data_IF_750357152800
#
_entry.id   IF_750357152800
#
_cell.length_a   1.000
_cell.length_b   1.000
_cell.length_c   1.000
_cell.angle_alpha   90.00
_cell.angle_beta   90.00
_cell.angle_gamma   90.00
#
_symmetry.space_group_name_H-M   'P 1'
#
loop_
_entity.id
_entity.type
_entity.pdbx_description
1 polymer ?
#
# COMPACT_ATOMS: atom_id res chain seq x y z
N UNK A 1 18.80 -44.30 -1.48
CA UNK A 1 19.17 -43.31 -0.83
C UNK A 1 20.48 -42.34 -1.26
N UNK A 2 19.35 -41.17 -1.46
CA UNK A 2 20.24 -39.83 -2.85
C UNK A 2 19.80 -38.96 -1.39
N UNK A 3 20.14 -38.79 -0.42
CA UNK A 3 20.67 -37.13 -0.20
C UNK A 3 20.55 -35.99 -0.70
N UNK A 4 19.81 -35.57 -1.21
CA UNK A 4 19.05 -33.91 -1.56
C UNK A 4 19.97 -32.86 -0.76
N UNK A 5 21.13 -32.65 -0.90
CA UNK A 5 22.22 -31.25 -0.53
C UNK A 5 21.27 -30.15 -0.16
N UNK A 6 20.68 -29.24 0.26
CA UNK A 6 19.94 -27.99 0.20
C UNK A 6 21.50 -27.27 0.54
N UNK A 7 21.66 -26.25 -0.84
CA UNK A 7 22.18 -24.88 -1.07
C UNK A 7 22.93 -24.48 0.33
N UNK A 8 24.19 -23.98 0.32
CA UNK A 8 24.65 -23.29 1.25
C UNK A 8 24.38 -21.96 1.10
N UNK A 9 23.84 -21.14 2.24
CA UNK A 9 23.76 -19.53 2.15
C UNK A 9 24.71 -18.79 2.35
N UNK A 10 25.70 -19.26 1.43
CA UNK A 10 27.29 -18.06 1.47
C UNK A 10 27.62 -17.79 0.21
N UNK A 11 26.43 -17.20 -0.95
CA UNK A 11 27.03 -16.49 -1.96
C UNK A 11 26.46 -15.26 -1.84
N UNK A 12 26.91 -13.94 -2.56
CA UNK A 12 27.06 -12.70 -2.89
C UNK A 12 25.84 -12.38 -3.41
N UNK A 13 25.53 -13.46 -4.31
CA UNK A 13 24.37 -13.55 -5.18
C UNK A 13 23.13 -13.78 -4.86
N UNK A 14 23.39 -14.40 -4.19
CA UNK A 14 21.90 -15.07 -3.25
C UNK A 14 20.95 -13.72 -2.33
N UNK A 15 21.58 -12.63 -2.29
CA UNK A 15 20.38 -11.35 -2.17
C UNK A 15 19.87 -10.61 -2.99
N UNK A 16 20.42 -11.42 -4.28
CA UNK A 16 19.89 -10.82 -5.86
C UNK A 16 18.27 -10.61 -6.09
N UNK A 17 18.22 -12.49 -5.74
CA UNK A 17 16.61 -13.19 -6.09
C UNK A 17 15.75 -13.13 -4.90
N UNK A 18 16.19 -12.50 -3.66
CA UNK A 18 15.00 -12.44 -2.76
C UNK A 18 14.00 -11.27 -3.59
N UNK A 19 12.78 -11.16 -3.19
CA UNK A 19 11.35 -10.85 -3.44
C UNK A 19 11.53 -9.57 -2.69
N UNK A 20 10.95 -8.07 -3.40
CA UNK A 20 9.87 -7.67 -2.64
C UNK A 20 8.93 -8.20 -1.93
N UNK A 21 8.99 -8.12 -0.51
CA UNK A 21 7.67 -8.75 0.12
C UNK A 21 6.81 -7.06 0.43
N UNK A 22 5.39 -7.32 0.19
CA UNK A 22 4.43 -6.31 0.56
C UNK A 22 3.28 -7.00 1.23
N UNK A 23 2.86 -6.33 2.26
CA UNK A 23 2.46 -6.65 3.46
C UNK A 23 0.59 -5.52 3.12
N UNK A 24 -0.55 -6.07 2.64
CA UNK A 24 -1.42 -5.81 2.05
C UNK A 24 -1.96 -6.07 0.87
N UNK A 25 -3.08 -6.08 0.08
CA UNK A 25 -3.36 -6.34 -0.93
C UNK A 25 -4.55 -5.02 -1.53
N UNK A 26 -4.36 -4.06 -0.73
CA UNK A 26 -5.26 -2.98 -1.20
C UNK A 26 -4.35 -2.17 -1.91
N UNK A 27 -5.27 -1.01 -2.51
CA UNK A 27 -5.03 0.17 -3.73
C UNK A 27 -2.95 0.72 -2.83
N UNK A 28 -2.48 1.22 -2.28
CA UNK A 28 -1.74 1.33 -1.84
C UNK A 28 -0.15 -0.05 -1.79
N UNK A 29 -0.96 -1.68 -1.64
CA UNK A 29 0.12 -2.36 -1.84
C UNK A 29 -0.14 -2.92 -2.92
N UNK A 30 -0.61 -2.93 -4.07
CA UNK A 30 -0.66 -3.59 -5.50
C UNK A 30 -0.07 -2.26 -6.41
N UNK A 31 -0.14 -0.81 -6.29
CA UNK A 31 0.16 0.04 -7.10
C UNK A 31 1.85 -0.30 -6.42
N UNK A 32 2.28 -0.59 -5.56
CA UNK A 32 3.95 -0.31 -5.12
C UNK A 32 4.23 -2.18 -6.02
N UNK A 33 3.33 -3.02 -5.54
CA UNK A 33 3.55 -4.74 -6.50
C UNK A 33 3.69 -4.09 -8.00
N UNK A 34 3.21 -3.27 -8.78
CA UNK A 34 2.79 -3.38 -10.41
C UNK A 34 3.86 -2.29 -10.27
N UNK A 35 4.29 -1.47 -10.02
CA UNK A 35 5.49 -0.85 -10.38
C UNK A 35 6.40 -1.94 -10.06
N UNK A 36 6.77 -2.05 -8.72
CA UNK A 36 8.22 -3.15 -8.53
C UNK A 36 8.13 -4.40 -9.49
N UNK A 37 7.39 -4.88 -9.31
CA UNK A 37 7.56 -6.09 -10.63
C UNK A 37 7.76 -6.02 -11.92
N UNK A 38 7.84 -4.58 -12.53
CA UNK A 38 8.70 -4.46 -13.95
C UNK A 38 10.01 -4.87 -13.57
N UNK A 39 10.34 -4.98 -12.75
CA UNK A 39 11.91 -5.53 -12.44
C UNK A 39 12.55 -6.56 -11.82
N UNK A 40 11.68 -6.71 -10.87
CA UNK A 40 12.01 -7.68 -9.83
C UNK A 40 11.08 -9.12 -9.30
N UNK A 41 10.86 -9.76 -8.65
CA UNK A 41 10.12 -10.76 -8.03
C UNK A 41 9.46 -9.91 -6.74
N UNK A 42 7.97 -9.67 -6.78
CA UNK A 42 7.41 -9.42 -5.80
C UNK A 42 6.27 -10.13 -5.31
N UNK A 43 6.22 -10.49 -3.60
CA UNK A 43 5.15 -11.27 -3.09
C UNK A 43 4.48 -9.93 -2.49
N UNK A 44 2.85 -9.94 -2.65
CA UNK A 44 1.75 -9.79 -1.65
C UNK A 44 0.93 -10.63 -1.11
N UNK A 45 1.25 -10.18 0.57
CA UNK A 45 0.11 -11.05 1.54
C UNK A 45 -1.26 -10.01 1.74
N UNK A 46 -2.49 -11.19 1.97
CA UNK A 46 -3.17 -10.76 2.16
C UNK A 46 -3.76 -11.70 3.79
N UNK A 47 -4.41 -11.09 4.62
CA UNK A 47 -4.62 -11.96 6.02
C UNK A 47 -5.97 -12.91 5.31
N UNK A 48 -7.09 -12.18 4.73
CA UNK A 48 -7.79 -13.11 4.06
C UNK A 48 -7.89 -13.19 2.32
N UNK A 49 -8.90 -12.88 1.81
CA UNK A 49 -8.92 -13.45 -0.13
C UNK A 49 -8.60 -11.82 -0.19
N UNK A 50 -8.19 -11.87 -1.53
CA UNK A 50 -7.62 -10.96 -2.02
C UNK A 50 -8.41 -9.89 -2.30
N UNK A 51 -10.08 -9.64 -2.50
CA UNK A 51 -11.03 -9.03 -2.68
C UNK A 51 -11.42 -8.29 -1.42
N UNK A 52 -10.94 -8.61 -0.63
CA UNK A 52 -11.26 -8.00 1.06
C UNK A 52 -10.79 -7.21 1.58
N UNK A 53 -9.89 -6.39 0.69
CA UNK A 53 -9.47 -5.33 0.98
C UNK A 53 -9.67 -3.73 1.23
N UNK A 54 -9.90 -3.10 2.52
CA UNK A 54 -10.70 -1.54 2.51
C UNK A 54 -10.74 -1.07 1.34
N UNK A 55 -9.65 -1.01 0.28
CA UNK A 55 -10.53 0.19 -1.03
C UNK A 55 -11.31 -0.63 -1.46
N UNK A 56 -11.54 -2.03 -1.23
CA UNK A 56 -12.76 -2.54 -2.34
C UNK A 56 -14.13 -1.89 -1.41
N UNK A 57 -13.91 -0.93 -0.32
CA UNK A 57 -15.31 -0.87 -0.02
C UNK A 57 -15.03 0.85 0.17
N UNK A 58 -14.23 1.27 -0.38
CA UNK A 58 -14.16 2.85 -0.71
C UNK A 58 -15.26 3.24 -1.59
N UNK A 59 -16.02 4.29 -1.45
CA UNK A 59 -17.22 4.81 -2.39
C UNK A 59 -16.59 6.17 -3.13
N UNK A 60 -16.18 7.03 -2.29
CA UNK A 60 -15.48 8.08 -2.14
C UNK A 60 -14.66 8.31 -3.85
N UNK A 61 -14.25 9.21 -4.23
CA UNK A 61 -13.02 9.49 -5.60
C UNK A 61 -11.56 9.51 -5.25
N UNK A 62 -10.93 9.66 -6.06
CA UNK A 62 -9.52 9.96 -6.13
C UNK A 62 -9.12 11.20 -6.25
N UNK A 63 -8.51 11.87 -5.53
CA UNK A 63 -8.06 13.38 -5.40
C UNK A 63 -6.78 13.77 -6.57
N UNK A 64 -6.80 14.54 -7.68
CA UNK A 64 -5.87 15.16 -8.17
C UNK A 64 -6.14 16.21 -8.90
N UNK A 65 -5.15 17.10 -9.13
CA UNK A 65 -4.85 18.30 -9.76
C UNK A 65 -4.68 17.89 -10.99
N UNK A 66 -5.86 17.97 -11.70
CA UNK A 66 -5.67 17.58 -13.29
C UNK A 66 -5.94 18.56 -14.55
N UNK A 67 -7.22 19.38 -13.48
CA UNK A 67 -7.84 20.88 -14.44
C UNK A 67 -6.68 21.90 -13.80
N UNK A 68 -5.80 22.16 -14.64
CA UNK A 68 -5.13 22.83 -14.76
C UNK A 68 -5.39 24.39 -15.17
N UNK A 69 -6.83 24.66 -15.88
CA UNK A 69 -7.23 25.86 -16.30
C UNK A 69 -8.24 26.55 -14.97
N UNK A 70 -8.58 25.80 -14.33
CA UNK A 70 -9.74 25.97 -13.03
C UNK A 70 -9.11 25.98 -11.71
N UNK A 71 -7.81 24.90 -11.87
CA UNK A 71 -7.37 24.37 -10.64
C UNK A 71 -5.57 24.71 -10.64
N UNK A 72 -5.13 25.06 -9.17
CA UNK A 72 -3.98 24.64 -9.43
C UNK A 72 -3.13 23.58 -8.01
N UNK A 73 -1.92 23.21 -8.00
CA UNK A 73 -1.33 22.60 -6.75
C UNK A 73 -1.31 23.72 -5.56
N UNK A 74 -0.81 24.90 -6.05
CA UNK A 74 -1.34 25.94 -4.74
C UNK A 74 -2.43 25.86 -4.19
N UNK A 75 -3.30 26.14 -4.39
CA UNK A 75 -4.92 25.74 -4.50
C UNK A 75 -5.04 24.44 -3.63
N UNK A 76 -4.83 23.11 -4.12
CA UNK A 76 -4.68 22.07 -3.62
C UNK A 76 -4.48 22.14 -2.24
N UNK A 77 -2.86 22.48 -2.20
CA UNK A 77 -2.10 22.48 -1.06
C UNK A 77 -2.46 23.44 0.03
N UNK A 78 -3.58 24.73 -0.18
CA UNK A 78 -3.69 25.78 0.49
C UNK A 78 -4.95 25.32 1.23
N UNK A 79 -6.05 24.51 0.19
CA UNK A 79 -7.21 23.55 1.18
C UNK A 79 -6.49 22.37 2.17
N UNK A 80 -5.51 21.99 1.80
CA UNK A 80 -4.88 20.78 2.46
C UNK A 80 -4.27 21.28 3.88
N UNK A 81 -3.54 22.18 3.62
CA UNK A 81 -3.31 23.42 4.89
C UNK A 81 -4.55 23.53 5.96
N UNK A 82 -5.59 24.05 5.44
CA UNK A 82 -6.45 24.55 6.29
C UNK A 82 -7.68 23.23 7.14
N UNK A 83 -7.73 22.07 5.90
CA UNK A 83 -8.61 21.08 6.72
C UNK A 83 -7.28 20.34 7.55
N UNK A 84 -6.03 20.42 7.54
CA UNK A 84 -4.85 20.05 8.57
C UNK A 84 -5.38 20.85 9.78
N UNK A 85 -5.55 21.81 10.08
CA UNK A 85 -5.64 22.92 11.13
C UNK A 85 -3.99 22.81 11.59
N UNK A 86 -2.73 23.04 10.95
CA UNK A 86 -1.40 23.07 11.59
C UNK A 86 -0.89 22.00 11.76
N UNK A 87 -1.64 20.64 11.39
CA UNK A 87 -0.57 19.34 11.71
C UNK A 87 -0.45 19.21 10.21
N UNK A 88 -0.40 19.47 8.69
CA UNK A 88 0.02 19.31 8.14
C UNK A 88 1.52 19.59 7.48
N UNK A 89 2.53 18.71 7.10
CA UNK A 89 3.71 18.91 6.47
C UNK A 89 3.84 19.61 5.19
N UNK A 90 3.42 21.20 4.73
CA UNK A 90 3.81 21.75 3.82
C UNK A 90 4.28 21.19 2.51
N UNK A 91 5.65 20.81 2.75
CA UNK A 91 5.96 20.11 1.72
C UNK A 91 5.72 19.07 1.13
N UNK A 92 5.21 18.05 2.30
CA UNK A 92 4.96 16.72 1.90
C UNK A 92 3.68 16.75 1.12
N UNK A 93 2.42 17.90 1.74
CA UNK A 93 0.81 17.65 0.55
C UNK A 93 1.72 18.50 -0.90
N UNK A 94 2.20 19.43 -0.86
CA UNK A 94 2.90 19.92 -1.94
C UNK A 94 3.32 18.29 -3.07
N UNK A 95 4.64 18.16 -2.92
CA UNK A 95 4.89 16.56 -3.60
C UNK A 95 3.61 15.95 -3.74
N UNK A 96 2.29 15.75 -3.16
CA UNK A 96 1.58 14.60 -3.31
C UNK A 96 0.78 15.28 -4.18
N UNK A 97 0.42 16.75 -4.15
CA UNK A 97 -0.41 17.20 -5.12
C UNK A 97 0.26 17.36 -6.65
N UNK A 98 1.70 17.50 -7.03
CA UNK A 98 2.41 17.52 -7.81
C UNK A 98 2.26 16.38 -8.67
N UNK A 99 2.59 15.12 -7.86
CA UNK A 99 2.62 13.95 -8.71
C UNK A 99 0.89 13.23 -8.91
N UNK A 100 -0.37 14.30 -8.20
CA UNK A 100 -1.59 13.87 -8.26
C UNK A 100 -2.32 13.06 -9.48
N UNK A 101 -1.85 14.09 -10.42
CA UNK A 101 -2.12 14.24 -12.10
C UNK A 101 -1.93 12.92 -12.77
N UNK A 102 -0.37 12.26 -12.38
CA UNK A 102 0.51 11.15 -13.38
C UNK A 102 -0.10 10.24 -12.22
N UNK A 103 -0.62 10.34 -11.41
CA UNK A 103 -1.16 8.85 -10.50
C UNK A 103 -2.52 8.81 -11.07
N UNK A 104 -2.78 9.64 -11.12
CA UNK A 104 -4.09 9.77 -12.10
C UNK A 104 -4.43 8.73 -13.14
N UNK A 105 -3.30 9.12 -14.17
CA UNK A 105 -2.86 8.87 -15.06
C UNK A 105 -2.27 7.44 -15.59
N UNK A 106 -1.73 6.90 -14.81
CA UNK A 106 -1.62 5.62 -14.40
C UNK A 106 -2.59 4.87 -14.30
N UNK A 107 -3.48 5.02 -13.51
CA UNK A 107 -4.87 4.46 -12.73
C UNK A 107 -5.17 4.19 -14.47
N UNK A 108 -6.09 5.50 -14.95
CA UNK A 108 -6.69 5.46 -16.42
C UNK A 108 -5.84 4.79 -17.38
N UNK A 109 -4.30 4.32 -17.63
CA UNK A 109 -3.61 3.44 -18.47
C UNK A 109 -3.84 2.10 -18.01
N UNK A 110 -3.68 1.61 -16.79
CA UNK A 110 -4.12 0.61 -15.96
C UNK A 110 -5.68 0.32 -16.19
N UNK A 111 -6.61 0.94 -17.13
CA UNK A 111 -7.84 0.69 -17.89
C UNK A 111 -8.86 0.98 -16.85
N UNK A 112 -8.44 1.30 -15.20
CA UNK A 112 -9.49 1.95 -14.15
C UNK A 112 -10.38 2.83 -15.12
N UNK A 113 -12.21 2.29 -14.96
CA UNK A 113 -12.83 2.87 -15.47
C UNK A 113 -14.22 4.14 -15.45
N UNK A 114 -12.71 5.14 -15.11
CA UNK A 114 -13.39 6.37 -14.39
C UNK A 114 -14.49 6.67 -14.99
N UNK A 115 -15.31 7.76 -14.43
CA UNK A 115 -16.62 8.57 -15.17
C UNK A 115 -16.08 9.05 -16.28
N UNK A 116 -16.42 9.50 -17.70
CA UNK A 116 -15.66 10.38 -18.88
C UNK A 116 -16.61 11.61 -18.60
N UNK A 117 -15.93 12.89 -19.26
CA UNK A 117 -16.33 14.10 -19.70
C UNK A 117 -15.41 14.00 -20.79
N UNK A 118 -16.25 14.17 -22.14
CA UNK A 118 -15.33 14.39 -23.13
C UNK A 118 -14.53 16.14 -23.49
N UNK A 119 -15.50 16.93 -22.85
CA UNK A 119 -14.96 18.43 -22.40
C UNK A 119 -13.88 18.50 -21.47
N UNK A 120 -13.96 17.81 -20.42
CA UNK A 120 -13.35 17.75 -19.17
C UNK A 120 -11.87 17.35 -18.97
N UNK A 121 -10.69 17.90 -18.25
CA UNK A 121 -9.57 17.94 -18.43
C UNK A 121 -9.26 15.93 -18.05
N UNK A 122 -8.15 15.46 -18.90
CA UNK A 122 -7.82 14.24 -19.17
C UNK A 122 -9.14 13.53 -19.90
N UNK A 123 -10.03 13.94 -19.94
CA UNK A 123 -11.35 13.27 -20.57
C UNK A 123 -12.43 12.43 -19.29
N UNK A 124 -12.06 13.72 -18.28
CA UNK A 124 -12.21 12.73 -16.90
C UNK A 124 -13.23 13.80 -16.27
N UNK A 125 -14.61 13.40 -16.28
CA UNK A 125 -15.40 14.14 -15.09
C UNK A 125 -15.29 14.01 -13.38
N UNK A 126 -14.66 15.46 -13.10
CA UNK A 126 -14.18 15.80 -11.72
C UNK A 126 -15.85 16.28 -10.91
N UNK A 127 -15.50 15.94 -9.55
CA UNK A 127 -16.63 16.26 -8.52
C UNK A 127 -15.92 17.10 -7.41
N UNK A 128 -16.53 18.04 -6.98
CA UNK A 128 -16.06 18.66 -5.70
C UNK A 128 -16.28 18.49 -4.37
N UNK A 129 -15.81 17.81 -3.38
CA UNK A 129 -16.49 17.38 -1.90
C UNK A 129 -15.96 18.51 -1.26
N UNK A 130 -16.36 18.42 0.54
CA UNK A 130 -16.30 19.02 1.06
C UNK A 130 -14.59 19.13 1.72
N UNK A 131 -13.96 20.35 1.59
CA UNK A 131 -12.70 21.04 2.34
C UNK A 131 -12.07 21.37 0.77
N UNK A 132 -12.32 20.94 -0.32
CA UNK A 132 -11.97 21.50 -1.62
C UNK A 132 -12.63 22.46 -2.29
N UNK A 133 -11.66 23.57 -2.71
CA UNK A 133 -12.16 24.85 -3.55
C UNK A 133 -12.61 24.40 -5.33
N UNK A 134 -12.20 23.45 -5.43
CA UNK A 134 -12.44 23.17 -6.92
C UNK A 134 -12.54 21.27 -7.02
N UNK A 135 -13.08 21.17 -8.36
CA UNK A 135 -13.43 19.91 -9.19
C UNK A 135 -12.31 18.92 -9.04
N UNK A 136 -11.80 18.32 -8.30
CA UNK A 136 -10.65 17.69 -8.77
C UNK A 136 -11.00 16.31 -7.93
N UNK A 137 -11.95 16.02 -7.76
CA UNK A 137 -12.03 14.53 -7.82
C UNK A 137 -12.06 13.02 -8.74
N UNK A 138 -11.75 12.35 -8.94
CA UNK A 138 -12.36 11.28 -10.36
C UNK A 138 -13.01 10.47 -9.43
N UNK A 139 -13.76 9.48 -10.06
CA UNK A 139 -14.59 8.90 -9.49
C UNK A 139 -15.02 7.78 -10.98
N UNK A 140 -15.73 6.37 -10.14
CA UNK A 140 -16.22 5.93 -10.91
C UNK A 140 -17.56 5.04 -10.61
N UNK A 141 -18.59 5.31 -11.61
CA UNK A 141 -19.85 5.51 -10.95
C UNK A 141 -20.52 5.11 -9.41
N UNK A 142 -20.79 3.90 -8.74
CA UNK A 142 -21.07 4.16 -7.64
C UNK A 142 -19.91 3.72 -6.45
N UNK A 143 -18.53 3.04 -7.13
CA UNK A 143 -17.87 2.26 -6.12
C UNK A 143 -16.84 2.66 -6.88
N UNK A 144 -16.25 3.88 -6.71
CA UNK A 144 -14.67 4.00 -7.17
C UNK A 144 -13.51 3.36 -7.03
N UNK A 145 -14.01 2.81 -5.35
CA UNK A 145 -12.39 1.62 -4.52
C UNK A 145 -12.98 0.49 -5.19
N UNK A 146 -13.72 0.14 -5.19
CA UNK A 146 -13.90 -1.15 -5.61
C UNK A 146 -13.70 -1.60 -7.63
N UNK A 147 -13.81 -0.19 -8.35
CA UNK A 147 -13.38 -0.73 -9.32
C UNK A 147 -11.67 -0.52 -9.73
N UNK A 148 -11.29 0.36 -8.89
CA UNK A 148 -9.73 0.65 -9.12
C UNK A 148 -9.26 -0.67 -8.24
N UNK A 149 -9.34 -1.12 -7.46
CA UNK A 149 -9.07 -2.57 -6.57
C UNK A 149 -9.30 -3.73 -7.75
N UNK A 150 -10.51 -3.86 -8.52
CA UNK A 150 -10.53 -5.11 -9.13
C UNK A 150 -9.73 -4.92 -10.52
N UNK A 151 -9.66 -3.67 -11.01
CA UNK A 151 -8.27 -3.48 -12.14
C UNK A 151 -7.21 -3.91 -11.81
N UNK A 152 -6.72 -3.28 -10.82
CA UNK A 152 -4.90 -3.46 -10.26
C UNK A 152 -4.77 -5.23 -9.76
N UNK A 153 -6.32 -5.59 -8.89
CA UNK A 153 -5.68 -6.92 -8.48
C UNK A 153 -5.82 -7.89 -9.83
N UNK A 154 -6.98 -7.99 -10.77
CA UNK A 154 -6.16 -8.65 -12.05
C UNK A 154 -5.07 -8.58 -13.06
N UNK A 155 -4.74 -7.42 -12.44
CA UNK A 155 -3.46 -7.22 -13.54
C UNK A 155 -2.05 -7.54 -12.52
N UNK A 156 -1.89 -7.62 -11.37
CA UNK A 156 -1.30 -8.16 -10.32
C UNK A 156 -1.36 -9.65 -10.85
N UNK A 157 -2.31 -10.41 -11.16
CA UNK A 157 -2.63 -11.99 -10.96
C UNK A 157 -2.27 -12.41 -12.11
N UNK A 158 -2.20 -11.53 -13.05
CA UNK A 158 -1.56 -11.64 -14.67
C UNK A 158 -0.20 -11.30 -14.74
N UNK A 159 0.23 -10.60 -13.79
CA UNK A 159 2.02 -10.63 -13.75
C UNK A 159 2.90 -11.55 -13.74
N UNK A 160 3.56 -12.00 -14.47
CA UNK A 160 4.60 -12.81 -14.08
C UNK A 160 5.07 -13.06 -13.00
N UNK A 161 5.90 -11.80 -12.61
CA UNK A 161 6.50 -11.02 -11.20
C UNK A 161 5.91 -11.53 -10.29
N UNK A 162 4.84 -11.35 -9.89
CA UNK A 162 4.15 -11.02 -8.65
C UNK A 162 3.35 -12.57 -8.31
N UNK A 163 3.77 -12.76 -7.19
CA UNK A 163 3.29 -14.27 -6.40
C UNK A 163 2.11 -13.33 -4.97
N UNK A 164 0.80 -13.73 -5.33
CA UNK A 164 -0.09 -13.66 -4.44
C UNK A 164 0.04 -14.37 -3.54
N UNK A 165 -0.37 -14.07 -2.21
CA UNK A 165 -0.41 -14.93 -0.73
C UNK A 165 -1.51 -14.39 -0.06
N UNK A 166 -2.70 -15.73 -0.54
CA UNK A 166 -3.91 -15.16 0.39
C UNK A 166 -4.04 -16.26 2.09
N UNK A 167 -4.97 -15.79 2.42
CA UNK A 167 -4.71 -16.04 3.96
C UNK A 167 -3.55 -16.08 4.71
N UNK A 168 -2.24 -15.33 4.69
CA UNK A 168 -1.35 -15.39 5.58
C UNK A 168 -1.52 -14.08 6.14
N UNK A 169 -0.68 -14.06 7.46
CA UNK A 169 -1.00 -13.04 8.51
C UNK A 169 0.68 -12.87 8.47
N UNK A 170 0.98 -11.46 8.44
CA UNK A 170 2.61 -11.22 8.61
C UNK A 170 2.22 -11.03 10.80
N UNK A 171 3.11 -11.33 11.07
CA UNK A 171 3.42 -11.69 12.83
C UNK A 171 4.31 -10.47 13.07
N UNK A 172 5.14 -10.57 12.70
CA UNK A 172 6.60 -9.48 13.00
C UNK A 172 7.52 -9.76 11.96
N UNK A 173 7.94 -8.17 11.92
CA UNK A 173 9.10 -8.24 11.18
C UNK A 173 10.33 -8.90 11.79
N UNK A 174 11.13 -9.41 10.67
CA UNK A 174 12.28 -9.75 10.96
C UNK A 174 13.88 -8.76 11.04
N UNK A 175 14.04 -8.22 11.98
CA UNK A 175 15.08 -7.39 12.25
C UNK A 175 16.54 -7.97 13.05
N UNK A 176 17.54 -6.82 13.28
CA UNK A 176 18.75 -7.06 13.76
C UNK A 176 18.55 -7.90 15.43
N UNK A 177 17.36 -7.84 16.01
CA UNK A 177 17.44 -8.49 16.65
C UNK A 177 17.20 -9.63 17.51
N UNK A 178 16.60 -10.20 15.47
CA UNK A 178 16.29 -11.85 15.66
C UNK A 178 17.31 -12.89 14.96
N UNK A 179 18.32 -11.26 14.72
CA UNK A 179 19.63 -12.57 14.56
C UNK A 179 20.51 -12.42 15.51
N UNK A 180 21.69 -12.88 15.27
CA UNK A 180 23.08 -13.33 16.14
C UNK A 180 24.09 -12.04 16.45
N UNK A 181 23.73 -11.62 17.54
CA UNK A 181 24.71 -10.37 17.88
C UNK A 181 25.93 -10.37 17.36
N UNK A 182 26.99 -11.36 17.27
CA UNK A 182 28.16 -11.41 15.90
C UNK A 182 27.77 -10.77 14.77
N UNK A 183 26.22 -11.19 13.88
CA UNK A 183 26.50 -10.83 12.87
C UNK A 183 25.88 -9.19 12.37
N UNK A 184 25.24 -8.78 13.60
CA UNK A 184 24.53 -7.76 14.02
C UNK A 184 25.40 -6.50 14.44
N UNK A 185 26.73 -6.88 15.15
CA UNK A 185 27.46 -5.69 15.58
C UNK A 185 27.98 -4.84 15.05
N UNK A 186 27.28 -3.73 15.62
CA UNK A 186 27.51 -1.93 14.81
C UNK A 186 27.18 -2.16 13.54
N UNK A 187 25.46 -2.93 13.15
CA UNK A 187 25.56 -2.41 12.03
C UNK A 187 24.20 -1.78 12.18
N UNK A 188 23.76 -0.86 11.39
CA UNK A 188 22.37 -0.39 11.32
C UNK A 188 21.12 -1.11 10.92
N UNK A 189 20.28 -1.17 12.23
CA UNK A 189 19.07 -1.31 12.79
C UNK A 189 18.41 -2.16 10.47
N UNK A 190 17.97 -3.32 10.11
CA UNK A 190 17.34 -3.36 8.99
C UNK A 190 16.60 -4.62 9.05
N UNK A 191 15.60 -4.42 7.96
CA UNK A 191 14.64 -5.49 7.89
C UNK A 191 15.40 -6.77 7.16
N UNK A 192 15.21 -7.67 7.49
CA UNK A 192 15.39 -9.06 6.86
C UNK A 192 13.90 -9.88 5.97
N UNK A 193 13.16 -9.43 6.45
CA UNK A 193 11.65 -10.23 6.11
C UNK A 193 10.85 -9.94 7.28
N UNK A 194 10.16 -11.23 6.98
CA UNK A 194 8.93 -11.33 8.15
C UNK A 194 8.79 -12.97 8.52
N UNK A 195 8.53 -13.19 9.72
CA UNK A 195 7.35 -14.20 10.13
C UNK A 195 6.13 -14.22 10.14
N UNK A 196 5.70 -15.02 9.10
CA UNK A 196 4.35 -15.34 8.65
C UNK A 196 3.37 -15.94 9.08
N UNK A 197 2.24 -16.43 9.32
CA UNK A 197 1.37 -17.44 9.48
C UNK A 197 0.97 -18.35 8.49
N UNK A 198 0.99 -19.00 7.66
CA UNK A 198 -0.26 -19.73 6.65
C UNK A 198 -1.23 -20.24 7.37
N UNK A 199 -2.54 -19.73 7.34
CA UNK A 199 -3.49 -20.09 8.40
C UNK A 199 -4.00 -21.25 7.25
N UNK A 200 -4.08 -21.38 6.47
CA UNK A 200 -4.47 -22.69 6.25
C UNK A 200 -3.66 -24.01 6.53
N UNK A 201 -2.43 -23.92 6.45
CA UNK A 201 -2.00 -24.97 7.15
C UNK A 201 -1.57 -25.24 8.51
N UNK A 202 -1.81 -23.78 9.25
CA UNK A 202 -1.41 -23.44 10.90
C UNK A 202 -0.42 -23.53 11.03
N UNK A 203 0.82 -22.81 10.23
CA UNK A 203 1.99 -23.12 10.61
C UNK A 203 2.85 -21.71 10.15
N UNK A 204 3.85 -21.52 11.11
CA UNK A 204 4.37 -20.30 10.90
C UNK A 204 5.63 -20.37 10.25
N UNK A 205 5.71 -19.92 9.19
CA UNK A 205 6.70 -19.55 7.81
C UNK A 205 7.60 -18.66 8.13
N UNK A 206 9.07 -18.37 8.00
CA UNK A 206 10.14 -17.23 7.67
C UNK A 206 10.11 -16.44 6.19
N UNK A 207 9.77 -15.66 5.82
CA UNK A 207 9.58 -15.42 4.33
C UNK A 207 11.05 -14.18 4.32
N UNK A 208 11.83 -14.53 3.86
CA UNK A 208 13.02 -13.53 3.27
C UNK A 208 12.95 -12.99 2.47
N UNK A 209 13.21 -11.52 2.48
CA UNK A 209 13.07 -10.08 1.81
C UNK A 209 14.22 -9.40 1.60
N UNK A 210 14.32 -8.74 0.33
CA UNK A 210 15.10 -7.69 0.43
C UNK A 210 14.92 -6.33 0.65
N UNK A 211 13.40 -6.64 0.38
CA UNK A 211 13.07 -5.42 1.21
C UNK A 211 10.95 -5.66 1.94
N UNK A 212 11.07 -5.02 2.86
CA UNK A 212 9.56 -5.21 3.00
C UNK A 212 8.67 -4.10 3.00
N UNK A 213 7.46 -3.99 2.86
CA UNK A 213 6.78 -2.83 2.56
C UNK A 213 5.53 -3.10 3.24
N UNK A 214 4.97 -1.84 4.46
CA UNK A 214 3.75 -1.97 5.01
C UNK A 214 2.83 -1.32 4.63
N UNK A 215 2.18 -2.07 3.38
CA UNK A 215 0.57 -1.27 2.93
C UNK A 215 -0.37 -1.70 3.55
N UNK A 216 -0.55 -2.17 4.90
CA UNK A 216 -1.36 -2.80 5.74
C UNK A 216 -2.79 -2.11 6.27
N UNK A 217 -3.13 -0.81 5.96
CA UNK A 217 -4.13 0.29 6.20
C UNK A 217 -4.57 0.11 7.46
N UNK A 218 -5.90 0.58 7.77
CA UNK A 218 -5.49 1.49 9.36
C UNK A 218 -5.68 0.54 10.26
N UNK A 219 -6.77 1.23 11.41
CA UNK A 219 -6.33 0.66 12.93
C UNK A 219 -7.86 0.90 13.13
N UNK A 220 -8.97 0.99 12.21
CA UNK A 220 -10.27 1.39 12.94
C UNK A 220 -11.27 0.05 13.79
N UNK A 221 -10.49 -0.84 13.67
CA UNK A 221 -11.57 -2.24 14.76
C UNK A 221 -10.66 -2.11 16.27
N UNK A 222 -10.06 -0.95 16.30
CA UNK A 222 -9.75 -1.12 17.77
C UNK A 222 -10.96 -0.10 18.75
N UNK A 223 -11.97 0.68 17.66
CA UNK A 223 -13.31 0.47 17.79
C UNK A 223 -14.69 -0.69 18.18
N UNK A 224 -15.27 -0.03 18.65
CA UNK A 224 -16.33 -1.05 18.82
C UNK A 224 -16.81 -1.08 17.83
N UNK A 225 -17.70 0.17 17.01
CA UNK A 225 -18.08 1.16 16.25
C UNK A 225 -17.66 1.53 15.42
N UNK A 226 -17.21 1.28 13.63
CA UNK A 226 -16.77 1.44 12.93
C UNK A 226 -17.12 1.13 11.45
N UNK A 227 -17.04 1.84 10.33
CA UNK A 227 -17.15 1.63 9.19
C UNK A 227 -16.15 0.99 8.15
N UNK A 228 -15.15 0.60 9.03
CA UNK A 228 -14.03 -0.07 9.06
C UNK A 228 -14.35 -2.06 8.52
N UNK A 229 -13.56 -2.18 7.51
CA UNK A 229 -13.45 -3.94 7.72
C UNK A 229 -12.70 -4.25 8.67
N UNK A 230 -12.78 -5.66 8.95
CA UNK A 230 -12.68 -6.42 9.94
C UNK A 230 -11.21 -6.90 9.63
N UNK A 231 -10.60 -6.50 8.78
CA UNK A 231 -9.17 -6.47 8.81
C UNK A 231 -8.27 -5.27 9.31
N UNK A 232 -9.00 -4.22 9.40
CA UNK A 232 -8.24 -2.83 9.61
C UNK A 232 -8.11 -3.12 11.51
N UNK A 233 -7.11 -4.19 11.58
CA UNK A 233 -6.65 -4.24 13.07
C UNK A 233 -5.09 -3.49 13.84
N UNK A 234 -4.87 -2.87 12.94
CA UNK A 234 -3.52 -2.14 12.76
C UNK A 234 -2.10 -2.99 13.29
N UNK A 235 -2.15 -4.23 12.25
CA UNK A 235 -1.38 -5.18 12.77
C UNK A 235 1.25 -4.07 11.84
N UNK A 236 0.08 -3.84 11.18
CA UNK A 236 1.24 -3.12 10.73
C UNK A 236 1.86 -1.88 11.31
N UNK A 237 1.08 -1.05 11.65
CA UNK A 237 1.86 -0.12 12.89
C UNK A 237 2.60 -0.91 14.21
N UNK A 238 1.65 -2.01 14.80
CA UNK A 238 2.56 -2.83 15.32
C UNK A 238 3.44 -3.62 15.19
N UNK A 239 3.75 -3.99 14.16
CA UNK A 239 4.91 -4.26 13.71
C UNK A 239 6.06 -3.48 13.50
N UNK A 240 5.66 -2.44 12.85
CA UNK A 240 6.00 -1.24 12.77
C UNK A 240 7.33 -0.17 13.89
N UNK A 241 5.92 -0.35 14.57
CA UNK A 241 6.58 -0.43 16.59
C UNK A 241 7.82 -0.42 17.03
N UNK A 242 7.60 -2.40 16.76
CA UNK A 242 7.91 -3.43 17.19
C UNK A 242 9.60 -3.37 16.76
N UNK A 243 9.53 -2.64 15.40
CA UNK A 243 10.80 -2.82 14.83
C UNK A 243 11.47 -1.53 15.50
N UNK A 244 10.73 -0.60 15.80
CA UNK A 244 11.74 0.44 16.05
C UNK A 244 11.78 1.67 15.34
N UNK A 245 10.23 1.74 14.26
CA UNK A 245 9.86 3.26 13.76
C UNK A 245 9.05 3.96 14.89
N UNK A 246 9.29 4.84 14.16
CA UNK A 246 8.59 5.90 14.85
C UNK A 246 7.02 5.90 14.57
N UNK A 247 6.03 5.76 15.70
CA UNK A 247 4.81 5.62 15.69
C UNK A 247 3.79 7.26 15.97
N UNK A 248 3.21 7.93 15.47
CA UNK A 248 2.82 9.20 15.90
C UNK A 248 1.36 9.49 15.17
N UNK A 249 0.79 10.35 15.83
CA UNK A 249 -0.77 10.92 15.48
C UNK A 249 -1.54 9.31 15.52
N UNK A 250 -1.87 8.86 16.60
CA UNK A 250 -2.37 7.80 17.28
C UNK A 250 -3.89 7.94 17.23
N UNK A 251 -4.31 9.28 17.77
CA UNK A 251 -5.44 10.15 17.76
C UNK A 251 -6.44 10.16 17.11
N UNK A 252 -5.71 10.01 15.82
CA UNK A 252 -6.35 10.63 14.45
C UNK A 252 -6.65 8.68 13.88
N UNK A 253 -7.97 8.37 13.85
CA UNK A 253 -8.61 7.18 13.62
C UNK A 253 -9.96 7.19 12.91
N UNK A 254 -10.12 7.04 11.40
CA UNK A 254 -11.11 7.24 10.68
C UNK A 254 -11.70 5.94 11.15
N UNK A 255 -13.03 5.98 11.54
CA UNK A 255 -14.03 4.94 12.01
C UNK A 255 -15.72 5.09 11.44
#
# INVERSE_FOLDING_TARGET
>A
SMASSKPSPSSPDAKADLPVLIIGAGLAGLTVALHMAETQPVIVMAKRGLGEAATAWAQGGIVGVVDKEHDSIDSHVADTLDAGAGLVVESTARYIAEESAEAIRWLVDQGVPFTTDESGPMGLHLTREGGHSHRRIAHAADATGKAIHEVLLDKARAHKNIQLLEHWIALDLITNRHLDAKTTRNKANRCYGVYALDIKNNRVETIAAKSVVLATGGVGKVYRYTSNPDTATGDGIAMAWRAGCRVGNMEFIQF
#
